data_IF_911400771903
#
_entry.id   IF_911400771903
#
_cell.length_a   1.000
_cell.length_b   1.000
_cell.length_c   1.000
_cell.angle_alpha   90.00
_cell.angle_beta   90.00
_cell.angle_gamma   90.00
#
_symmetry.space_group_name_H-M   'P 1'
#
loop_
_entity.id
_entity.type
_entity.pdbx_description
1 polymer ?
#
# COMPACT_ATOMS: atom_id res chain seq x y z
N UNK A 1 -5.68 -1.61 40.80
CA UNK A 1 -4.99 -1.08 39.47
C UNK A 1 -5.87 -0.98 38.37
N UNK A 2 -5.48 -0.11 37.73
CA UNK A 2 -6.28 -0.09 36.02
C UNK A 2 -5.81 -1.27 35.41
N UNK A 3 -6.81 -2.28 34.83
CA UNK A 3 -6.55 -3.05 33.82
C UNK A 3 -6.43 -2.21 32.38
N UNK A 4 -4.97 -2.18 32.51
CA UNK A 4 -4.34 -2.07 30.71
C UNK A 4 -5.24 -2.79 29.74
N UNK A 5 -6.50 -2.38 29.12
CA UNK A 5 -7.11 -2.37 27.74
C UNK A 5 -5.71 -1.98 26.40
N UNK A 6 -4.69 -2.31 26.55
CA UNK A 6 -3.70 -2.45 25.24
C UNK A 6 -3.73 -3.70 24.77
N UNK A 7 -3.61 -3.72 22.94
CA UNK A 7 -3.56 -4.82 22.63
C UNK A 7 -2.00 -4.30 22.03
N UNK A 8 -0.81 -5.38 21.69
CA UNK A 8 0.67 -4.59 21.10
C UNK A 8 0.43 -5.71 19.97
N UNK A 9 0.70 -5.15 18.44
CA UNK A 9 0.93 -5.86 17.32
C UNK A 9 2.88 -5.93 16.59
N UNK A 10 3.07 -6.87 16.55
CA UNK A 10 4.45 -6.81 15.32
C UNK A 10 3.60 -7.17 14.36
N UNK A 11 3.92 -6.70 12.89
CA UNK A 11 3.91 -7.37 11.99
C UNK A 11 5.28 -6.96 11.08
N UNK A 12 5.56 -8.35 10.67
CA UNK A 12 6.46 -8.16 9.48
C UNK A 12 6.46 -7.79 8.38
N UNK A 13 7.01 -7.49 6.84
CA UNK A 13 6.63 -7.27 5.61
C UNK A 13 5.53 -7.67 5.04
N UNK A 14 5.44 -9.40 5.17
CA UNK A 14 4.20 -10.00 4.48
C UNK A 14 2.94 -10.08 5.53
N UNK A 15 3.14 -9.66 6.39
CA UNK A 15 1.84 -9.26 7.20
C UNK A 15 1.20 -8.03 7.12
N UNK A 16 2.13 -6.85 6.91
CA UNK A 16 1.43 -5.42 6.68
C UNK A 16 0.85 -5.68 4.80
N UNK A 17 1.47 -6.59 4.32
CA UNK A 17 1.66 -6.35 2.74
C UNK A 17 -0.05 -7.18 2.59
N UNK A 18 -0.18 -8.49 3.72
CA UNK A 18 -1.74 -9.44 3.43
C UNK A 18 -2.75 -8.24 4.16
N UNK A 19 -2.34 -7.17 5.29
CA UNK A 19 -3.76 -7.13 5.86
C UNK A 19 -4.10 -6.01 4.76
N UNK A 20 -3.17 -5.16 4.03
CA UNK A 20 -3.09 -3.76 3.14
C UNK A 20 -3.84 -4.47 2.50
N UNK A 21 -3.25 -5.49 1.13
CA UNK A 21 -4.48 -5.95 0.25
C UNK A 21 -5.82 -6.68 0.67
N UNK A 22 -6.39 -7.30 1.89
CA UNK A 22 -7.63 -7.41 1.86
C UNK A 22 -8.16 -6.49 2.27
N UNK A 23 -7.88 -5.57 2.69
CA UNK A 23 -8.41 -4.44 3.31
C UNK A 23 -8.80 -3.36 2.28
N UNK A 24 -8.09 -3.32 0.85
CA UNK A 24 -7.89 -2.85 -0.31
C UNK A 24 -9.21 -4.01 -1.25
N UNK A 25 -9.20 -5.24 -1.21
CA UNK A 25 -9.89 -6.12 -1.84
C UNK A 25 -11.22 -5.75 -1.50
N UNK A 26 -11.39 -6.09 0.09
CA UNK A 26 -13.01 -5.76 0.61
C UNK A 26 -13.37 -4.31 0.30
N UNK A 27 -12.73 -3.10 0.44
CA UNK A 27 -13.53 -1.87 -0.03
C UNK A 27 -13.78 -2.25 -1.49
N UNK A 28 -12.93 -2.54 -2.27
CA UNK A 28 -13.73 -2.79 -3.39
C UNK A 28 -14.78 -3.71 -4.29
N UNK A 29 -14.79 -4.57 -2.99
CA UNK A 29 -15.65 -6.00 -3.07
C UNK A 29 -15.64 -6.79 -3.81
N UNK A 30 -14.05 -7.49 -4.30
CA UNK A 30 -13.33 -8.95 -4.91
C UNK A 30 -13.89 -9.99 -3.27
N UNK A 31 -14.51 -10.96 -3.41
CA UNK A 31 -14.52 -11.95 -3.02
C UNK A 31 -13.55 -13.14 -3.19
N UNK A 32 -13.10 -13.26 -4.03
CA UNK A 32 -11.73 -13.93 -4.78
C UNK A 32 -11.03 -13.04 -5.37
N UNK A 33 -9.71 -12.75 -5.41
CA UNK A 33 -8.84 -11.98 -6.06
C UNK A 33 -7.38 -12.88 -6.33
N UNK A 34 -6.84 -11.66 -7.08
CA UNK A 34 -5.02 -12.14 -7.07
C UNK A 34 -4.88 -10.30 -7.06
N UNK A 35 -3.08 -10.32 -6.35
CA UNK A 35 -2.92 -9.38 -5.95
C UNK A 35 -1.47 -9.21 -6.11
N UNK A 36 -0.93 -8.05 -6.44
CA UNK A 36 0.72 -7.41 -6.86
C UNK A 36 0.91 -6.27 -5.74
N UNK A 37 1.91 -6.42 -4.50
CA UNK A 37 2.12 -5.65 -3.92
C UNK A 37 3.31 -5.20 -3.40
N UNK A 38 3.87 -4.17 -3.27
CA UNK A 38 5.15 -3.87 -2.68
C UNK A 38 4.87 -2.34 -1.69
N UNK A 39 6.03 -2.65 -0.72
CA UNK A 39 6.47 -1.33 0.08
C UNK A 39 7.56 -1.05 -0.28
N UNK A 40 7.79 0.44 -0.44
CA UNK A 40 8.48 1.37 -0.98
C UNK A 40 8.78 2.39 -0.25
N UNK A 41 10.11 2.95 -0.35
CA UNK A 41 10.17 4.78 0.13
C UNK A 41 10.85 3.75 1.74
N UNK A 42 11.11 4.72 2.65
CA UNK A 42 11.75 4.56 4.29
C UNK A 42 10.78 5.01 5.20
N UNK A 43 10.95 4.48 5.85
CA UNK A 43 9.84 4.74 7.28
C UNK A 43 10.21 5.87 8.05
N UNK A 44 8.83 6.68 8.37
CA UNK A 44 8.87 8.04 8.71
C UNK A 44 9.15 9.20 8.02
N UNK A 45 9.42 8.66 6.69
CA UNK A 45 9.44 9.83 5.59
C UNK A 45 8.44 9.69 4.02
N UNK A 46 8.54 8.33 3.65
CA UNK A 46 7.65 8.49 2.19
C UNK A 46 7.58 6.97 2.10
N UNK A 47 7.22 6.53 3.39
CA UNK A 47 6.69 4.91 3.23
C UNK A 47 5.37 4.82 2.40
N UNK A 48 4.98 4.02 1.29
CA UNK A 48 4.08 4.12 0.67
C UNK A 48 3.65 2.57 -0.14
N UNK A 49 2.48 2.45 -0.48
CA UNK A 49 2.25 0.56 -0.66
C UNK A 49 1.76 1.11 -1.94
N UNK A 50 2.05 0.31 -2.87
CA UNK A 50 2.06 0.28 -4.56
C UNK A 50 0.95 -1.25 -4.41
N UNK A 51 -0.31 -1.42 -4.80
CA UNK A 51 -0.81 -2.58 -5.00
C UNK A 51 -2.17 -2.55 -6.35
N UNK A 52 -1.99 -3.66 -6.44
CA UNK A 52 -3.01 -4.02 -7.73
C UNK A 52 -3.90 -5.46 -7.21
N UNK A 53 -4.82 -5.06 -7.22
CA UNK A 53 -5.86 -6.23 -7.34
C UNK A 53 -6.67 -6.26 -8.38
N UNK A 54 -6.97 -7.63 -8.76
CA UNK A 54 -7.60 -8.38 -9.99
C UNK A 54 -8.73 -9.04 -9.53
N UNK A 55 -9.46 -9.97 -10.32
CA UNK A 55 -10.41 -10.98 -10.56
C UNK A 55 -9.47 -12.22 -10.52
N UNK A 56 -9.91 -13.18 -9.70
CA UNK A 56 -8.92 -14.51 -9.62
C UNK A 56 -8.55 -14.70 -10.99
N UNK A 57 -9.44 -14.25 -12.13
CA UNK A 57 -8.92 -14.99 -13.18
C UNK A 57 -8.33 -13.51 -14.13
N UNK A 58 -7.41 -12.82 -14.00
CA UNK A 58 -6.03 -11.42 -13.99
C UNK A 58 -5.19 -12.65 -14.30
N UNK A 59 -4.92 -13.19 -15.05
CA UNK A 59 -3.37 -14.08 -15.36
C UNK A 59 -2.36 -13.41 -15.31
N UNK A 60 -2.38 -11.66 -15.87
CA UNK A 60 -1.60 -10.77 -16.19
C UNK A 60 -0.92 -9.75 -14.80
N UNK A 61 -1.54 -9.67 -14.10
CA UNK A 61 -1.04 -9.11 -12.74
C UNK A 61 -0.26 -9.33 -12.32
N UNK A 62 0.73 -10.80 -12.30
CA UNK A 62 2.06 -11.03 -12.06
C UNK A 62 3.31 -10.43 -13.41
N UNK A 63 2.74 -10.06 -14.28
CA UNK A 63 4.11 -9.10 -15.15
C UNK A 63 3.75 -7.92 -14.64
N UNK A 64 3.03 -7.08 -13.93
CA UNK A 64 3.02 -5.67 -13.84
C UNK A 64 3.95 -5.41 -13.00
N UNK A 65 5.07 -4.63 -13.27
CA UNK A 65 6.18 -3.76 -13.04
C UNK A 65 5.75 -2.37 -11.60
N UNK A 66 5.95 -3.13 -10.70
CA UNK A 66 4.65 -1.96 -9.11
C UNK A 66 5.88 -0.91 -9.05
N UNK A 67 7.11 -0.83 -9.79
CA UNK A 67 8.07 0.51 -9.70
C UNK A 67 7.70 1.54 -10.92
N UNK A 68 7.16 1.10 -11.95
CA UNK A 68 6.61 1.59 -13.17
C UNK A 68 5.62 2.70 -12.35
N UNK A 69 4.75 1.95 -11.96
CA UNK A 69 3.25 2.29 -11.33
C UNK A 69 3.89 3.34 -10.90
N UNK A 70 4.58 3.12 -9.65
CA UNK A 70 4.85 4.67 -8.34
C UNK A 70 5.40 5.60 -9.15
N UNK A 71 6.34 5.39 -9.98
CA UNK A 71 6.59 6.35 -11.11
C UNK A 71 5.80 7.24 -11.71
N UNK A 72 4.85 6.86 -11.91
CA UNK A 72 3.58 7.29 -13.32
C UNK A 72 2.42 7.97 -12.20
N UNK A 73 1.89 7.27 -11.28
CA UNK A 73 0.50 7.22 -10.18
C UNK A 73 0.55 8.37 -8.94
N UNK A 74 0.09 9.08 -9.21
CA UNK A 74 -0.72 9.74 -7.98
C UNK A 74 -1.20 9.64 -6.82
N UNK A 75 -0.94 9.86 -5.79
CA UNK A 75 -1.93 9.04 -4.65
C UNK A 75 -2.98 9.27 -4.44
N UNK A 76 -3.69 8.12 -4.47
CA UNK A 76 -5.53 7.92 -4.55
C UNK A 76 -5.92 6.78 -3.44
N UNK A 77 -5.05 6.97 -2.26
CA UNK A 77 -5.37 6.19 -0.76
C UNK A 77 -6.64 7.26 0.25
N UNK A 78 -7.94 6.51 0.14
CA UNK A 78 -8.83 6.94 0.75
C UNK A 78 -8.53 7.93 2.13
N UNK A 79 -7.41 7.60 2.60
CA UNK A 79 -7.57 7.98 4.16
C UNK A 79 -6.52 9.97 3.98
N UNK A 80 -6.21 9.71 2.75
CA UNK A 80 -5.07 10.59 2.02
C UNK A 80 -5.36 12.38 2.78
N UNK A 81 -5.06 13.40 3.88
CA UNK A 81 -5.19 14.48 4.04
C UNK A 81 -3.22 14.59 3.43
N UNK A 82 -3.12 13.90 2.64
CA UNK A 82 -2.05 14.56 2.02
C UNK A 82 -2.02 15.86 1.59
N UNK A 83 -1.34 16.86 2.59
CA UNK A 83 -0.78 17.99 2.28
C UNK A 83 0.00 18.26 1.19
N UNK A 84 -0.50 19.38 0.05
CA UNK A 84 0.21 19.64 -1.40
C UNK A 84 1.67 19.87 -0.91
N UNK A 85 2.43 19.96 -0.03
CA UNK A 85 3.65 19.92 0.35
C UNK A 85 4.38 18.85 0.62
N UNK A 86 4.29 17.77 -0.14
CA UNK A 86 4.05 16.27 0.50
C UNK A 86 4.81 15.69 -1.11
N UNK A 87 4.79 16.49 -1.86
CA UNK A 87 5.01 16.08 -3.45
C UNK A 87 6.46 15.68 -3.32
N UNK A 88 7.38 15.02 -3.32
CA UNK A 88 8.15 14.76 -3.78
C UNK A 88 8.42 15.48 -4.66
N UNK A 89 9.83 16.49 -5.08
CA UNK A 89 10.50 17.28 -5.60
C UNK A 89 11.50 16.27 -6.81
N UNK A 90 11.39 16.08 -8.13
CA UNK A 90 12.90 15.26 -7.99
C UNK A 90 14.26 16.16 -8.16
N UNK A 91 14.47 17.15 -7.97
CA UNK A 91 15.35 18.10 -8.26
C UNK A 91 15.84 18.15 -6.48
N UNK A 92 14.67 17.51 -5.29
CA UNK A 92 15.54 17.73 -4.48
C UNK A 92 16.62 16.55 -3.96
N UNK A 93 17.44 16.49 -5.03
CA UNK A 93 18.57 15.66 -4.73
C UNK A 93 19.75 16.99 -5.52
N UNK A 94 20.39 17.69 -5.13
CA UNK A 94 22.23 18.36 -5.04
C UNK A 94 22.00 19.09 -4.00
#
# INVERSE_FOLDING_TARGET
MSKMNRKVFKFNQEDILEILTEHIAEENGFDTWQSKAILLGLPDKDIRLIAIIGEDDDDDISDIDLHEIDMNMDYNGSHSEIDEGFYFNPNDKK
#
